data_IF_262917823078
#
_entry.id   IF_262917823078
#
_cell.length_a   1.000
_cell.length_b   1.000
_cell.length_c   1.000
_cell.angle_alpha   90.00
_cell.angle_beta   90.00
_cell.angle_gamma   90.00
#
_symmetry.space_group_name_H-M   'P 1'
#
loop_
_entity.id
_entity.type
_entity.pdbx_description
1 polymer ?
#
# COMPACT_ATOMS: atom_id res chain seq x y z
N UNK A 1 11.37 -19.40 15.13
CA UNK A 1 11.40 -18.57 15.66
C UNK A 1 9.98 -18.08 16.85
N UNK A 2 9.97 -17.54 18.04
CA UNK A 2 9.32 -17.73 18.91
C UNK A 2 9.13 -16.55 19.62
N UNK A 3 7.62 -15.33 18.88
CA UNK A 3 7.41 -14.18 19.24
C UNK A 3 7.94 -13.55 20.54
N UNK A 4 7.67 -14.69 21.76
CA UNK A 4 8.22 -14.40 22.85
C UNK A 4 9.41 -13.98 23.29
N UNK A 5 10.54 -14.37 22.72
CA UNK A 5 12.00 -14.12 22.72
C UNK A 5 12.46 -12.39 21.86
N UNK A 6 11.61 -12.53 20.65
CA UNK A 6 11.83 -11.12 19.78
C UNK A 6 11.08 -10.32 20.40
N UNK A 7 11.59 -9.14 20.92
CA UNK A 7 10.69 -8.22 21.87
C UNK A 7 9.95 -6.91 20.26
N UNK A 8 10.57 -6.80 19.55
CA UNK A 8 10.24 -6.36 17.99
C UNK A 8 8.89 -7.07 17.51
N UNK A 9 9.01 -8.22 17.59
CA UNK A 9 8.07 -8.94 16.86
C UNK A 9 6.68 -9.25 17.73
N UNK A 10 7.14 -9.46 19.32
CA UNK A 10 6.12 -9.56 19.74
C UNK A 10 5.33 -7.93 20.38
N UNK A 11 5.75 -6.76 20.06
CA UNK A 11 4.81 -5.36 20.19
C UNK A 11 4.22 -5.21 18.73
N UNK A 12 4.87 -5.55 18.00
CA UNK A 12 4.07 -5.59 16.53
C UNK A 12 2.66 -6.35 16.53
N UNK A 13 3.37 -7.55 17.35
CA UNK A 13 1.88 -8.33 17.13
C UNK A 13 0.36 -7.78 18.10
N UNK A 14 1.11 -7.84 19.49
CA UNK A 14 0.75 -6.38 20.38
C UNK A 14 -0.25 -5.49 19.59
N UNK A 15 0.34 -4.83 18.73
CA UNK A 15 0.04 -3.64 17.91
C UNK A 15 -1.26 -3.88 16.84
N UNK A 16 -1.07 -4.66 16.10
CA UNK A 16 -1.96 -5.82 15.35
C UNK A 16 -3.17 -5.84 16.18
N UNK A 17 -3.00 -6.72 17.50
CA UNK A 17 -4.21 -7.70 17.65
C UNK A 17 -5.06 -6.31 18.76
N UNK A 18 -4.46 -5.78 19.46
CA UNK A 18 -4.90 -4.31 20.17
C UNK A 18 -5.49 -3.65 19.77
N UNK A 19 -5.52 -3.19 18.16
CA UNK A 19 -5.83 -2.50 16.82
C UNK A 19 -7.11 -2.88 16.35
N UNK A 20 -7.24 -4.41 15.96
CA UNK A 20 -7.91 -5.13 15.63
C UNK A 20 -9.05 -5.29 17.25
N UNK A 21 -8.96 -5.15 18.54
CA UNK A 21 -9.62 -5.50 19.31
C UNK A 21 -10.11 -4.14 19.65
N UNK A 22 -9.44 -2.85 19.67
CA UNK A 22 -10.12 -1.91 19.34
C UNK A 22 -11.16 -1.47 18.06
N UNK A 23 -10.94 -1.76 17.25
CA UNK A 23 -11.84 -1.87 16.11
C UNK A 23 -13.40 -2.91 15.86
N UNK A 24 -13.35 -3.91 16.54
CA UNK A 24 -14.15 -4.85 16.17
C UNK A 24 -15.41 -4.44 17.32
N UNK A 25 -14.95 -3.74 18.60
CA UNK A 25 -15.60 -3.24 19.54
C UNK A 25 -16.58 -2.34 19.59
N UNK A 26 -17.82 -1.80 20.08
CA UNK A 26 -17.99 -0.57 20.20
C UNK A 26 -16.85 1.16 20.78
N UNK A 27 -16.63 2.09 20.15
CA UNK A 27 -15.72 3.27 20.79
C UNK A 27 -15.56 3.01 22.09
N UNK A 28 -14.16 2.87 22.39
CA UNK A 28 -13.05 2.87 23.97
C UNK A 28 -12.08 3.72 24.18
N UNK A 29 -12.24 4.58 24.88
CA UNK A 29 -10.83 5.20 24.85
C UNK A 29 -9.70 4.44 25.34
N UNK A 30 -9.98 3.65 26.32
CA UNK A 30 -9.22 2.84 27.26
C UNK A 30 -8.37 2.10 25.75
N UNK A 31 -9.20 1.30 24.76
CA UNK A 31 -9.03 -0.17 24.21
C UNK A 31 -7.77 0.81 22.98
N UNK A 32 -8.43 2.43 22.57
CA UNK A 32 -7.90 2.94 21.73
C UNK A 32 -6.30 3.49 22.32
N UNK A 33 -6.24 4.02 23.86
CA UNK A 33 -5.30 4.34 24.00
C UNK A 33 -4.07 3.19 24.10
N UNK A 34 -4.30 1.61 24.48
CA UNK A 34 -3.62 0.44 24.79
C UNK A 34 -3.35 0.24 23.31
N UNK A 35 -4.21 0.41 22.24
CA UNK A 35 -3.85 0.10 20.72
C UNK A 35 -2.73 1.34 20.50
N UNK A 36 -2.64 2.54 20.70
CA UNK A 36 -1.60 3.63 20.21
C UNK A 36 -0.33 3.52 21.17
N UNK A 37 -0.36 2.65 22.20
CA UNK A 37 0.87 2.53 23.13
C UNK A 37 1.28 1.82 22.62
N UNK A 38 1.07 0.37 21.95
CA UNK A 38 1.39 -1.01 21.11
C UNK A 38 1.81 -0.47 20.39
N UNK A 39 1.06 0.36 19.53
CA UNK A 39 1.63 0.84 18.11
C UNK A 39 3.02 1.56 17.88
N UNK A 40 2.72 2.82 18.66
CA UNK A 40 4.23 3.73 19.01
C UNK A 40 5.45 2.79 19.22
N UNK A 41 5.45 1.68 20.26
CA UNK A 41 5.93 0.54 20.97
C UNK A 41 6.63 -0.20 19.71
N UNK A 42 5.81 -0.65 19.15
CA UNK A 42 6.06 -1.63 17.83
C UNK A 42 7.14 -0.59 17.09
N UNK A 43 6.76 0.47 16.84
CA UNK A 43 7.35 1.33 15.34
C UNK A 43 8.74 1.79 16.02
N UNK A 44 8.46 2.40 17.38
CA UNK A 44 10.03 2.46 18.04
C UNK A 44 11.03 1.38 18.00
N UNK A 45 10.44 0.16 18.31
CA UNK A 45 11.24 -1.36 18.20
C UNK A 45 12.28 -1.45 16.87
N UNK A 46 10.86 -1.45 16.01
CA UNK A 46 11.17 -2.31 15.01
C UNK A 46 12.37 -0.56 14.03
N UNK A 47 11.87 0.38 14.20
CA UNK A 47 13.02 1.36 13.99
C UNK A 47 14.40 1.14 14.30
N UNK A 48 14.77 0.85 15.90
CA UNK A 48 15.63 0.83 16.65
C UNK A 48 16.59 -0.27 15.64
N UNK A 49 15.62 -1.46 15.34
CA UNK A 49 16.42 -2.62 15.07
C UNK A 49 16.71 -2.46 13.39
N UNK A 50 16.08 -1.62 12.75
CA UNK A 50 16.51 -0.70 11.17
C UNK A 50 17.89 -0.31 11.22
N UNK A 51 18.36 0.65 12.50
CA UNK A 51 19.63 1.26 12.92
C UNK A 51 20.81 0.21 13.16
N UNK A 52 20.39 -1.13 12.96
CA UNK A 52 21.12 -2.00 13.42
C UNK A 52 21.49 -2.76 11.95
N UNK A 53 22.62 -3.46 11.75
CA UNK A 53 22.93 -4.73 10.24
C UNK A 53 22.01 -5.42 10.29
N UNK A 54 21.38 -5.84 8.89
CA UNK A 54 20.10 -6.52 8.68
C UNK A 54 21.32 -7.29 8.27
N UNK A 55 20.64 -8.47 8.85
CA UNK A 55 21.41 -9.81 8.52
C UNK A 55 20.67 -11.17 7.95
N UNK A 56 21.52 -12.10 8.01
CA UNK A 56 20.79 -13.40 7.90
C UNK A 56 19.75 -14.02 9.16
N UNK A 57 19.89 -13.78 10.40
CA UNK A 57 19.16 -14.22 11.55
C UNK A 57 18.02 -13.21 12.06
N UNK A 58 17.98 -11.83 11.57
CA UNK A 58 17.33 -10.67 12.07
C UNK A 58 16.07 -10.63 10.87
N UNK A 59 16.35 -11.50 9.19
CA UNK A 59 15.41 -10.72 8.29
C UNK A 59 13.93 -11.42 8.74
N UNK A 60 14.02 -12.30 9.19
CA UNK A 60 12.23 -12.82 9.08
C UNK A 60 11.77 -12.30 10.41
N UNK A 61 12.31 -11.48 11.38
CA UNK A 61 11.90 -10.40 12.30
C UNK A 61 11.43 -9.58 11.71
N UNK A 62 12.74 -8.47 11.14
CA UNK A 62 12.16 -7.16 10.47
C UNK A 62 11.04 -7.00 9.32
N UNK A 63 10.87 -8.15 8.40
CA UNK A 63 9.95 -8.99 7.29
C UNK A 63 9.17 -8.49 7.97
N UNK A 64 8.53 -10.07 9.20
CA UNK A 64 7.27 -9.88 10.04
C UNK A 64 7.02 -8.62 10.33
N UNK A 65 7.89 -7.81 11.06
CA UNK A 65 7.61 -6.76 11.86
C UNK A 65 7.25 -5.23 10.62
N UNK A 66 7.88 -5.69 9.42
CA UNK A 66 7.72 -4.52 9.04
C UNK A 66 5.83 -4.85 8.41
N UNK A 67 5.75 -6.24 7.73
CA UNK A 67 4.13 -6.25 7.25
C UNK A 67 2.63 -5.73 8.31
N UNK A 68 3.42 -6.05 9.52
CA UNK A 68 2.65 -6.05 10.93
C UNK A 68 2.68 -4.67 10.93
N UNK A 69 3.71 -3.58 11.02
CA UNK A 69 4.04 -2.54 11.13
C UNK A 69 3.01 -1.71 9.75
N UNK A 70 3.01 -2.21 8.72
CA UNK A 70 2.32 -1.96 8.19
C UNK A 70 0.47 -2.07 7.77
N UNK A 71 0.55 -3.42 8.34
CA UNK A 71 -0.98 -3.47 8.63
C UNK A 71 -1.81 -2.26 9.74
N UNK A 72 -1.53 -2.17 10.99
CA UNK A 72 -2.07 -1.18 11.84
C UNK A 72 -2.06 0.57 11.42
N UNK A 73 -0.41 0.79 10.39
CA UNK A 73 -0.20 2.33 9.89
C UNK A 73 -1.42 2.40 9.17
N UNK A 74 -1.81 1.16 8.10
CA UNK A 74 -3.44 1.33 6.94
C UNK A 74 -4.62 2.04 7.74
N UNK A 75 -4.55 0.88 9.14
CA UNK A 75 -5.56 0.69 9.61
C UNK A 75 -5.93 2.43 10.88
N UNK A 76 -4.74 3.00 10.88
CA UNK A 76 -4.71 4.21 11.70
C UNK A 76 -5.90 5.32 11.24
N UNK A 77 -6.47 5.50 12.43
CA UNK A 77 -7.73 6.63 12.73
C UNK A 77 -7.75 7.82 11.20
N UNK A 78 -8.47 7.66 10.38
CA UNK A 78 -8.73 9.03 9.31
C UNK A 78 -10.46 9.12 9.87
N UNK A 79 -11.11 10.48 10.14
CA UNK A 79 -12.30 10.79 10.21
C UNK A 79 -12.98 11.31 9.29
N UNK A 80 -12.29 11.97 8.64
CA UNK A 80 -12.90 12.56 7.42
C UNK A 80 -12.18 12.58 6.19
N UNK A 81 -12.45 12.99 5.12
CA UNK A 81 -11.47 12.84 3.88
C UNK A 81 -10.51 13.84 3.86
N UNK A 82 -11.19 14.90 4.14
CA UNK A 82 -10.27 16.58 4.39
C UNK A 82 -8.64 15.96 5.70
N UNK A 83 -8.77 15.24 6.21
CA UNK A 83 -7.53 14.87 6.76
C UNK A 83 -6.77 14.24 5.98
N UNK A 84 -6.80 13.97 4.70
CA UNK A 84 -5.78 12.93 3.82
C UNK A 84 -4.53 14.37 3.50
N UNK A 85 -3.52 13.49 3.55
CA UNK A 85 -2.35 13.94 2.99
C UNK A 85 -2.78 14.83 1.82
N UNK A 86 -3.59 14.72 0.81
CA UNK A 86 -3.43 14.96 -0.14
C UNK A 86 -3.69 16.60 -0.24
N UNK A 87 -4.58 17.34 0.88
CA UNK A 87 -5.07 18.68 1.33
C UNK A 87 -3.88 18.81 2.81
N UNK A 88 -2.78 18.68 3.17
CA UNK A 88 -1.50 19.14 3.76
C UNK A 88 -0.54 18.86 3.40
N UNK A 89 0.17 19.80 3.59
CA UNK A 89 1.94 19.93 3.40
C UNK A 89 2.60 19.26 4.64
N UNK A 90 2.23 18.39 5.38
CA UNK A 90 3.07 17.96 6.71
C UNK A 90 2.91 16.43 5.88
N UNK A 91 4.01 15.88 5.42
CA UNK A 91 4.90 14.77 4.95
C UNK A 91 4.66 13.77 6.08
N UNK A 92 4.35 13.77 7.33
CA UNK A 92 3.81 12.79 7.96
C UNK A 92 2.47 12.21 7.78
N UNK A 93 1.56 13.23 7.24
CA UNK A 93 0.43 12.57 6.58
C UNK A 93 0.57 10.86 5.59
N UNK A 94 1.22 11.25 4.76
CA UNK A 94 1.51 10.06 3.58
C UNK A 94 2.33 8.93 4.67
N UNK A 95 2.92 8.92 5.61
CA UNK A 95 3.23 8.03 6.46
C UNK A 95 2.77 6.73 6.51
N UNK A 96 1.26 6.50 6.04
CA UNK A 96 0.56 5.18 6.01
C UNK A 96 1.10 4.31 4.94
N UNK A 97 1.45 5.24 3.78
CA UNK A 97 1.93 4.44 2.43
C UNK A 97 3.08 4.48 2.47
N UNK A 98 4.15 5.39 2.61
CA UNK A 98 5.73 5.17 3.07
C UNK A 98 5.90 4.05 3.38
N UNK A 99 5.40 3.51 4.84
CA UNK A 99 5.74 2.50 5.36
C UNK A 99 5.96 1.41 4.86
N UNK A 100 4.39 1.39 3.76
CA UNK A 100 4.23 -0.06 2.84
C UNK A 100 5.64 -0.05 2.03
N UNK A 101 5.95 1.09 1.11
CA UNK A 101 7.21 0.49 0.73
C UNK A 101 8.41 0.21 0.81
N UNK A 102 8.44 0.32 2.44
CA UNK A 102 9.71 -0.06 3.32
C UNK A 102 9.68 -1.30 3.22
N UNK A 103 8.39 -2.62 3.00
CA UNK A 103 9.18 -3.81 2.49
C UNK A 103 9.80 -4.32 1.34
N UNK A 104 9.48 -3.23 0.41
CA UNK A 104 10.33 -3.47 -0.84
C UNK A 104 11.74 -3.51 -0.71
N UNK A 105 12.29 -2.44 0.09
CA UNK A 105 13.79 -1.77 0.45
C UNK A 105 14.03 -2.86 1.35
N UNK A 106 13.46 -3.57 2.28
CA UNK A 106 13.75 -4.86 2.88
C UNK A 106 13.85 -6.02 2.20
N UNK A 107 13.25 -6.59 1.21
CA UNK A 107 13.37 -7.54 0.77
C UNK A 107 14.72 -7.57 -0.19
N UNK A 108 14.80 -6.02 -0.96
CA UNK A 108 16.53 -5.93 -1.67
C UNK A 108 17.44 -5.98 -0.78
N UNK A 109 17.30 -5.74 0.42
CA UNK A 109 18.64 -5.99 1.15
C UNK A 109 18.79 -7.42 1.93
N UNK A 110 17.58 -8.12 1.96
CA UNK A 110 17.38 -9.55 2.21
C UNK A 110 17.44 -10.69 1.68
N UNK A 111 17.56 -9.94 0.17
CA UNK A 111 17.92 -10.92 -1.03
C UNK A 111 18.79 -11.75 -1.08
N UNK A 112 19.95 -11.83 -0.73
CA UNK A 112 20.79 -13.08 -0.85
C UNK A 112 20.53 -13.99 0.23
N UNK A 113 19.91 -14.10 1.31
CA UNK A 113 19.53 -14.90 2.50
C UNK A 113 17.94 -15.33 2.23
N UNK A 114 17.35 -14.70 1.51
CA UNK A 114 15.59 -14.96 0.86
C UNK A 114 15.80 -16.81 1.16
N UNK A 115 16.34 -17.24 0.26
CA UNK A 115 15.86 -18.90 0.23
C UNK A 115 15.98 -19.38 1.81
N UNK A 116 16.96 -18.68 2.48
CA UNK A 116 17.10 -19.77 4.33
C UNK A 116 15.54 -18.69 5.11
N UNK A 117 14.70 -17.90 4.35
CA UNK A 117 13.84 -17.15 4.94
C UNK A 117 12.48 -17.83 5.12
N UNK A 118 12.16 -17.89 6.58
CA UNK A 118 10.47 -18.39 6.62
C UNK A 118 9.11 -17.85 5.17
N UNK A 119 9.52 -16.58 4.51
CA UNK A 119 8.90 -15.64 3.72
C UNK A 119 9.44 -15.79 2.46
N UNK A 120 10.16 -16.82 2.24
CA UNK A 120 10.44 -17.53 0.55
C UNK A 120 9.59 -18.13 0.09
N UNK A 121 9.02 -18.73 0.53
CA UNK A 121 8.15 -19.72 0.28
C UNK A 121 6.62 -18.96 -0.63
N UNK A 122 5.76 -17.61 0.42
CA UNK A 122 5.08 -17.24 0.26
C UNK A 122 5.29 -15.93 -0.89
N UNK A 123 6.36 -15.41 -0.75
CA UNK A 123 7.21 -14.48 -1.55
C UNK A 123 6.60 -15.17 -2.98
N UNK A 124 7.36 -16.18 -3.36
CA UNK A 124 7.48 -17.05 -4.19
C UNK A 124 5.88 -17.13 -5.34
N UNK A 125 5.10 -17.64 -4.05
CA UNK A 125 3.61 -17.92 -4.53
C UNK A 125 3.51 -16.35 -4.97
N UNK A 126 3.33 -15.42 -4.67
CA UNK A 126 3.01 -13.61 -4.81
C UNK A 126 3.81 -13.25 -5.90
N UNK A 127 5.09 -13.73 -6.46
CA UNK A 127 5.17 -13.32 -7.59
C UNK A 127 5.03 -14.43 -8.56
N UNK A 128 4.54 -15.73 -8.85
CA UNK A 128 4.11 -16.27 -9.49
C UNK A 128 2.02 -15.77 -10.16
N UNK A 129 1.82 -14.91 -9.96
CA UNK A 129 0.77 -14.00 -9.98
C UNK A 129 1.42 -13.73 -11.39
N UNK A 130 0.48 -14.02 -13.11
CA UNK A 130 0.95 -13.63 -14.16
C UNK A 130 1.24 -12.43 -14.37
N UNK A 131 0.58 -11.53 -13.67
CA UNK A 131 0.95 -10.04 -14.05
C UNK A 131 1.77 -9.29 -12.84
N UNK A 132 2.83 -9.85 -12.01
CA UNK A 132 3.29 -9.76 -10.37
C UNK A 132 4.79 -9.28 -11.02
N UNK A 133 5.41 -9.84 -11.93
CA UNK A 133 6.51 -9.31 -12.72
C UNK A 133 6.63 -9.37 -14.26
N UNK A 134 5.12 -8.19 -14.89
CA UNK A 134 5.45 -7.71 -16.09
C UNK A 134 6.31 -6.42 -16.48
N UNK A 135 7.67 -6.78 -16.49
CA UNK A 135 8.61 -5.94 -17.08
C UNK A 135 8.61 -5.49 -18.34
N UNK A 136 7.35 -5.98 -19.36
CA UNK A 136 7.77 -6.01 -20.87
C UNK A 136 7.75 -4.48 -21.06
N UNK A 137 8.43 -4.08 -22.24
CA UNK A 137 8.06 -2.71 -22.64
C UNK A 137 6.60 -2.33 -23.20
N UNK A 138 6.60 -1.67 -23.31
CA UNK A 138 4.89 -0.52 -24.49
C UNK A 138 3.82 -0.30 -23.50
N UNK A 139 2.76 -0.53 -24.20
CA UNK A 139 1.29 -0.86 -23.59
C UNK A 139 0.67 -1.59 -23.90
N UNK A 140 1.02 -2.53 -24.58
CA UNK A 140 -0.08 -3.34 -24.70
C UNK A 140 -0.26 -4.71 -23.25
N UNK A 141 -1.50 -4.54 -23.39
CA UNK A 141 -2.66 -5.07 -22.55
C UNK A 141 -2.52 -3.82 -20.77
N UNK A 142 -2.27 -2.47 -21.27
CA UNK A 142 -2.71 -1.65 -20.41
C UNK A 142 -4.03 -1.22 -20.94
N UNK A 143 -4.83 -0.27 -19.93
CA UNK A 143 -5.86 0.56 -19.97
C UNK A 143 -5.45 1.43 -21.17
N UNK A 144 -6.23 1.69 -22.69
CA UNK A 144 -5.61 2.90 -23.64
C UNK A 144 -6.07 3.82 -23.08
N UNK A 145 -7.06 4.83 -21.98
CA UNK A 145 -7.04 5.97 -21.60
C UNK A 145 -6.00 6.47 -20.39
N UNK A 146 -6.00 5.48 -19.75
CA UNK A 146 -4.71 5.72 -18.63
C UNK A 146 -3.60 5.46 -19.55
N UNK A 147 -3.37 4.72 -20.30
CA UNK A 147 -1.85 4.87 -21.35
C UNK A 147 -1.63 6.64 -21.69
N UNK A 148 -2.52 6.43 -22.43
CA UNK A 148 -2.96 7.65 -23.00
C UNK A 148 -2.03 9.31 -22.21
N UNK A 149 -3.16 9.37 -21.49
CA UNK A 149 -2.99 10.20 -20.04
C UNK A 149 -1.43 10.18 -19.46
N UNK A 150 -0.73 9.17 -19.33
CA UNK A 150 0.55 9.05 -18.54
C UNK A 150 1.65 9.28 -19.71
N UNK A 151 1.35 9.30 -21.17
CA UNK A 151 2.00 9.37 -22.09
C UNK A 151 2.79 8.29 -22.20
N UNK A 152 1.61 6.38 -22.22
CA UNK A 152 3.07 5.81 -22.43
C UNK A 152 3.00 5.28 -24.14
N UNK A 153 3.42 5.25 -24.62
CA UNK A 153 4.00 4.55 -26.04
C UNK A 153 4.56 3.17 -25.92
N UNK A 154 4.68 2.53 -26.90
CA UNK A 154 4.98 1.02 -27.47
C UNK A 154 6.28 0.83 -27.48
N UNK A 155 7.24 1.80 -26.50
CA UNK A 155 9.00 2.28 -26.55
C UNK A 155 9.03 2.52 -25.18
N UNK A 156 7.77 2.58 -24.34
CA UNK A 156 8.08 2.97 -22.90
C UNK A 156 8.25 1.99 -22.29
N UNK A 157 9.52 1.92 -21.13
CA UNK A 157 10.05 1.62 -19.73
C UNK A 157 9.84 1.60 -18.91
N UNK A 158 9.98 1.20 -17.88
CA UNK A 158 9.67 1.50 -16.62
C UNK A 158 10.94 2.36 -16.10
N UNK A 159 11.99 2.02 -16.72
CA UNK A 159 13.11 2.98 -16.41
C UNK A 159 12.53 4.60 -16.97
N UNK A 160 12.06 4.87 -18.79
CA UNK A 160 11.69 5.69 -19.09
C UNK A 160 10.32 6.68 -18.81
N UNK A 161 9.74 6.14 -17.76
CA UNK A 161 8.08 6.29 -17.42
C UNK A 161 8.23 5.48 -16.33
N UNK A 162 7.99 6.64 -15.09
CA UNK A 162 7.55 5.95 -13.37
C UNK A 162 5.49 5.46 -13.55
N UNK A 163 5.15 5.73 -14.40
CA UNK A 163 3.54 5.68 -14.43
C UNK A 163 3.58 4.26 -15.01
N UNK A 164 5.05 3.80 -15.87
CA UNK A 164 4.64 2.30 -16.36
C UNK A 164 4.28 1.26 -15.74
N UNK A 165 5.14 0.84 -14.74
CA UNK A 165 5.62 -0.10 -13.39
C UNK A 165 3.63 0.11 -12.72
N UNK A 166 3.39 1.14 -12.40
CA UNK A 166 2.19 0.93 -11.70
C UNK A 166 1.33 0.27 -12.33
N UNK A 167 1.30 0.77 -13.33
CA UNK A 167 -0.07 0.62 -14.59
C UNK A 167 0.19 -0.64 -15.20
N UNK A 168 1.17 -1.62 -15.35
CA UNK A 168 1.53 -2.99 -15.55
C UNK A 168 1.38 -4.03 -14.05
N UNK A 169 1.17 -3.21 -13.11
CA UNK A 169 0.73 -4.38 -11.96
C UNK A 169 -1.23 -3.67 -12.17
N UNK A 170 -2.00 -2.71 -12.00
CA UNK A 170 -2.55 -2.32 -12.25
C UNK A 170 -3.98 -2.78 -12.92
N UNK A 171 -3.42 -2.68 -14.30
CA UNK A 171 -4.63 -3.30 -15.12
C UNK A 171 -4.64 -4.51 -15.61
N UNK A 172 -4.22 -5.54 -15.17
CA UNK A 172 -4.80 -6.85 -15.08
C UNK A 172 -5.21 -6.80 -13.72
N UNK A 173 -4.88 -6.29 -12.77
CA UNK A 173 -6.04 -6.60 -11.25
C UNK A 173 -7.68 -5.64 -11.63
N UNK A 174 -7.72 -4.94 -12.27
CA UNK A 174 -8.69 -4.06 -12.79
C UNK A 174 -9.49 -5.50 -13.87
N UNK A 175 -9.00 -6.76 -14.49
CA UNK A 175 -9.37 -7.29 -15.40
C UNK A 175 -9.99 -8.57 -14.55
N UNK A 176 -9.35 -9.26 -13.56
CA UNK A 176 -9.68 -10.01 -12.80
C UNK A 176 -11.04 -10.09 -11.77
N UNK A 177 -12.35 -11.01 -12.35
CA UNK A 177 -13.40 -11.16 -11.85
C UNK A 177 -12.92 -10.82 -10.27
N UNK A 178 -13.64 -10.02 -9.56
CA UNK A 178 -13.79 -9.80 -8.15
C UNK A 178 -13.73 -10.82 -7.41
N UNK A 179 -14.19 -12.37 -7.57
CA UNK A 179 -14.10 -13.50 -6.87
C UNK A 179 -13.31 -14.66 -6.90
N UNK A 180 -12.24 -13.60 -8.17
CA UNK A 180 -11.44 -14.86 -7.88
C UNK A 180 -9.88 -13.84 -8.08
N UNK A 181 -10.10 -12.64 -7.64
CA UNK A 181 -8.78 -11.64 -6.99
C UNK A 181 -7.99 -11.96 -5.76
N UNK A 182 -8.81 -11.84 -4.88
CA UNK A 182 -7.73 -12.59 -3.80
C UNK A 182 -7.39 -11.36 -2.89
N UNK A 183 -7.27 -11.08 -1.61
CA UNK A 183 -6.81 -9.91 -1.39
C UNK A 183 -5.34 -9.68 -1.25
N UNK A 184 -4.75 -11.06 -1.33
CA UNK A 184 -2.94 -10.76 -1.52
C UNK A 184 -2.39 -10.17 -2.76
N UNK A 185 -3.41 -10.20 -4.18
CA UNK A 185 -3.39 -10.23 -5.03
C UNK A 185 -3.18 -8.43 -5.32
N UNK A 186 -4.11 -7.75 -4.82
CA UNK A 186 -4.61 -6.39 -4.66
C UNK A 186 -3.20 -5.90 -3.64
N UNK A 187 -3.41 -6.51 -2.25
CA UNK A 187 -2.43 -5.83 -1.08
C UNK A 187 -0.74 -5.75 -1.72
N UNK A 188 -0.81 -6.63 -2.73
CA UNK A 188 1.18 -6.59 -2.93
C UNK A 188 1.46 -5.71 -3.90
N UNK A 189 0.58 -4.78 -4.53
CA UNK A 189 1.00 -3.29 -5.05
C UNK A 189 1.87 -2.63 -4.36
N UNK A 190 1.40 -2.34 -3.11
CA UNK A 190 2.27 -1.02 -2.62
C UNK A 190 3.63 -1.73 -2.06
N UNK A 191 3.75 -3.20 -1.96
CA UNK A 191 5.14 -3.36 -1.59
C UNK A 191 5.95 -3.57 -2.77
N UNK A 192 5.41 -3.18 -3.75
CA UNK A 192 6.21 -3.58 -4.93
C UNK A 192 6.57 -2.07 -5.97
N UNK A 193 6.01 -0.69 -5.24
CA UNK A 193 5.80 0.77 -5.99
C UNK A 193 7.53 0.93 -5.99
N UNK A 194 7.86 1.58 -7.09
CA UNK A 194 9.10 2.25 -7.47
C UNK A 194 9.16 3.81 -6.40
N UNK A 195 10.63 3.95 -6.10
CA UNK A 195 10.87 5.58 -5.19
C UNK A 195 9.97 6.54 -6.26
N UNK A 196 10.54 6.62 -7.45
CA UNK A 196 10.13 7.68 -8.26
C UNK A 196 8.37 7.81 -8.47
N UNK A 197 7.88 6.68 -8.05
CA UNK A 197 5.97 7.18 -8.54
C UNK A 197 5.77 7.37 -6.82
N UNK A 198 6.75 6.45 -5.79
CA UNK A 198 6.47 7.35 -4.32
C UNK A 198 6.55 8.71 -4.39
N UNK A 199 7.67 9.37 -4.95
CA UNK A 199 7.89 10.65 -4.98
C UNK A 199 6.57 10.89 -5.93
N UNK A 200 6.13 11.44 -6.89
CA UNK A 200 5.25 11.70 -7.44
C UNK A 200 3.99 11.54 -7.05
N UNK A 201 3.77 10.56 -5.97
CA UNK A 201 2.39 10.63 -5.14
C UNK A 201 2.90 12.04 -3.75
N UNK A 202 4.18 11.41 -3.38
CA UNK A 202 4.25 12.80 -1.97
C UNK A 202 4.05 14.38 -3.02
N UNK A 203 4.57 14.52 -4.31
CA UNK A 203 4.12 15.58 -5.16
C UNK A 203 2.88 15.91 -5.31
N UNK A 204 1.72 15.37 -5.07
CA UNK A 204 0.22 15.26 -5.44
C UNK A 204 0.57 15.47 -6.87
N UNK A 205 1.01 14.34 -7.65
CA UNK A 205 0.97 14.68 -9.24
C UNK A 205 -0.14 13.78 -9.42
N UNK A 206 -0.98 14.42 -10.45
CA UNK A 206 -2.30 14.39 -10.48
C UNK A 206 -2.30 12.84 -11.41
N UNK A 207 -2.25 12.77 -12.09
CA UNK A 207 -1.68 10.91 -12.59
C UNK A 207 -1.57 9.89 -11.87
N UNK A 208 -0.82 10.48 -11.10
CA UNK A 208 -0.36 9.27 -9.33
C UNK A 208 -1.16 9.32 -8.72
N UNK A 209 -1.63 10.33 -8.72
CA UNK A 209 -3.27 10.53 -7.63
C UNK A 209 -4.19 9.70 -8.28
N UNK A 210 -4.31 9.43 -9.45
CA UNK A 210 -5.47 8.51 -10.22
C UNK A 210 -5.27 7.01 -10.28
N UNK A 211 -3.96 7.04 -10.68
CA UNK A 211 -3.58 5.46 -10.47
C UNK A 211 -3.92 4.90 -8.79
N UNK A 212 -3.06 5.35 -8.02
CA UNK A 212 -3.64 5.56 -6.43
C UNK A 212 -4.88 5.10 -6.24
N UNK A 213 -5.58 6.18 -6.82
CA UNK A 213 -7.12 5.97 -6.54
C UNK A 213 -7.85 4.67 -7.24
N UNK A 214 -7.44 4.22 -8.21
CA UNK A 214 -7.56 2.66 -8.84
C UNK A 214 -7.49 1.97 -8.25
N UNK A 215 -6.32 1.94 -7.06
CA UNK A 215 -6.09 0.79 -6.09
C UNK A 215 -6.73 0.87 -5.13
N UNK A 216 -6.92 1.76 -4.47
CA UNK A 216 -7.61 2.26 -3.59
C UNK A 216 -9.32 1.68 -4.27
N UNK A 217 -9.75 2.47 -4.59
CA UNK A 217 -11.06 1.02 -5.29
C UNK A 217 -11.34 -0.09 -5.27
N UNK A 218 -10.23 -0.61 -6.13
CA UNK A 218 -9.44 -2.37 -5.82
C UNK A 218 -10.08 -2.89 -4.62
N UNK A 219 -9.41 -1.69 -3.55
CA UNK A 219 -9.02 -2.73 -2.48
C UNK A 219 -10.55 -2.16 -1.69
N UNK A 220 -11.37 -1.03 -1.82
CA UNK A 220 -12.84 -1.53 -1.27
C UNK A 220 -13.75 -1.96 -1.68
N UNK A 221 -13.21 -2.51 -2.98
CA UNK A 221 -14.56 -3.48 -3.53
C UNK A 221 -14.22 -4.90 -3.30
N UNK A 222 -13.12 -5.22 -3.09
CA UNK A 222 -12.30 -6.57 -3.47
C UNK A 222 -11.89 -7.10 -1.99
N UNK A 223 -11.55 -6.18 -0.96
CA UNK A 223 -10.89 -6.81 0.19
C UNK A 223 -11.36 -6.59 1.62
N UNK A 224 -12.36 -7.28 2.08
CA UNK A 224 -13.40 -7.63 3.01
C UNK A 224 -12.36 -7.50 4.30
N UNK A 225 -11.49 -7.31 4.87
CA UNK A 225 -10.34 -6.77 5.98
C UNK A 225 -10.72 -5.77 6.77
N UNK A 226 -10.42 -6.07 7.84
CA UNK A 226 -11.17 -4.64 9.01
C UNK A 226 -9.66 -3.75 9.25
N UNK A 227 -8.65 -4.01 8.56
CA UNK A 227 -7.62 -2.77 8.38
C UNK A 227 -7.48 -2.32 7.79
N UNK A 228 -8.29 -2.59 6.39
CA UNK A 228 -8.70 -1.74 5.25
C UNK A 228 -9.77 -0.70 5.20
N UNK A 229 -10.65 -0.79 5.66
CA UNK A 229 -12.02 -0.55 5.23
C UNK A 229 -12.19 1.25 5.22
N UNK A 230 -11.83 1.60 6.79
CA UNK A 230 -11.70 3.20 6.87
C UNK A 230 -11.14 3.76 6.07
N UNK A 231 -9.60 3.72 5.94
CA UNK A 231 -8.72 4.43 5.44
C UNK A 231 -8.71 4.55 4.13
N UNK A 232 -8.60 3.39 3.90
CA UNK A 232 -9.10 3.16 1.96
C UNK A 232 -10.10 4.25 1.29
N UNK A 233 -11.32 3.65 1.89
CA UNK A 233 -12.73 4.96 1.33
C UNK A 233 -12.18 6.53 1.53
N UNK A 234 -11.59 7.01 2.77
CA UNK A 234 -12.01 8.35 3.00
C UNK A 234 -10.52 8.80 2.02
N UNK A 235 -9.34 8.04 2.16
CA UNK A 235 -8.50 8.55 1.12
C UNK A 235 -8.25 8.33 -0.49
N UNK A 236 -9.40 7.58 -0.81
CA UNK A 236 -9.65 7.52 -2.11
C UNK A 236 -11.04 8.53 -2.30
N UNK A 237 -11.81 9.18 -1.32
CA UNK A 237 -13.04 9.71 -1.87
C UNK A 237 -11.93 11.31 -1.65
N UNK A 238 -10.66 11.28 -1.18
CA UNK A 238 -10.11 12.76 -0.69
C UNK A 238 -9.10 12.81 -2.05
N UNK A 239 -9.00 11.89 -3.10
CA UNK A 239 -7.90 11.86 -3.98
C UNK A 239 -9.03 12.49 -4.96
N UNK A 240 -10.46 11.89 -5.47
CA UNK A 240 -10.96 11.85 -6.15
C UNK A 240 -11.71 13.45 -5.42
N UNK A 241 -12.03 14.09 -4.37
CA UNK A 241 -12.25 15.43 -4.12
C UNK A 241 -11.13 16.23 -4.83
N UNK A 242 -9.62 15.81 -4.47
CA UNK A 242 -8.51 16.67 -5.29
C UNK A 242 -8.45 16.85 -6.33
N UNK A 243 -8.41 15.55 -7.63
CA UNK A 243 -8.43 15.97 -8.79
C UNK A 243 -9.58 16.46 -9.30
N UNK A 244 -11.31 16.32 -8.99
CA UNK A 244 -12.02 16.89 -9.62
C UNK A 244 -12.30 18.48 -9.20
N UNK A 245 -11.36 19.14 -8.20
CA UNK A 245 -10.63 20.36 -8.11
C UNK A 245 -9.62 21.02 -8.77
N UNK A 246 -9.26 19.96 -9.43
CA UNK A 246 -7.67 20.48 -10.16
C UNK A 246 -8.53 21.03 -11.41
N UNK A 247 -9.38 19.69 -12.06
CA UNK A 247 -10.51 20.93 -13.30
C UNK A 247 -9.47 19.80 -14.47
N UNK A 248 -8.99 18.65 -14.57
CA UNK A 248 -8.40 18.12 -16.11
C UNK A 248 -9.36 17.38 -16.04
N UNK A 249 -10.06 17.72 -17.88
CA UNK A 249 -11.05 17.25 -17.90
C UNK A 249 -10.90 15.78 -18.44
N UNK A 250 -9.79 15.14 -18.85
CA UNK A 250 -9.23 13.77 -18.86
C UNK A 250 -9.30 13.14 -17.92
N UNK A 251 -8.48 13.52 -16.44
CA UNK A 251 -8.55 12.80 -15.66
C UNK A 251 -10.03 12.63 -15.01
N UNK A 252 -10.94 13.60 -15.01
CA UNK A 252 -12.37 13.24 -14.61
C UNK A 252 -13.25 13.02 -15.02
N UNK A 253 -12.62 12.88 -16.70
CA UNK A 253 -13.94 11.36 -17.29
C UNK A 253 -13.18 9.96 -16.87
N UNK A 254 -12.26 9.63 -16.28
CA UNK A 254 -11.51 8.44 -15.94
C UNK A 254 -11.85 8.10 -14.35
N UNK A 255 -12.46 9.42 -13.43
CA UNK A 255 -12.54 9.29 -11.72
C UNK A 255 -13.71 8.26 -12.11
N UNK A 256 -14.50 7.78 -12.74
CA UNK A 256 -16.19 7.37 -12.63
C UNK A 256 -15.47 6.07 -12.04
N UNK A 257 -14.94 5.26 -12.16
CA UNK A 257 -14.77 4.27 -11.70
C UNK A 257 -14.03 4.04 -9.63
N UNK A 258 -12.98 5.20 -9.85
CA UNK A 258 -12.81 5.14 -8.16
C UNK A 258 -13.89 6.24 -7.28
N UNK A 259 -14.37 6.83 -7.51
CA UNK A 259 -15.12 7.86 -7.52
C UNK A 259 -16.90 6.68 -6.74
N UNK A 260 -16.76 6.00 -7.87
CA UNK A 260 -18.55 4.85 -7.55
C UNK A 260 -17.95 4.15 -6.31
N UNK A 261 -16.83 3.49 -6.45
CA UNK A 261 -16.36 2.35 -5.77
C UNK A 261 -15.89 2.72 -3.81
N UNK A 262 -15.73 3.91 -3.96
CA UNK A 262 -15.50 4.93 -2.46
C UNK A 262 -16.56 5.51 -2.14
N UNK A 263 -18.06 5.59 -2.93
CA UNK A 263 -19.07 5.96 -2.47
C UNK A 263 -19.03 7.59 -2.48
N UNK A 264 -18.23 8.00 -3.40
CA UNK A 264 -17.88 9.53 -3.69
C UNK A 264 -18.76 9.79 -4.50
N UNK A 265 -19.64 9.19 -5.50
CA UNK A 265 -20.56 9.58 -6.84
C UNK A 265 -21.02 8.49 -6.55
#
# INVERSE_FOLDING_TARGET
>A
MTAVKEPCLLYSIMGVASTHWAYTLPSDRKRTMIAARFRHKATRLYRQHLELPINRDNMDMLITSCMLVGMFSFSAETTSPLDSWVFSDDPVNMNWLAVQCGLRCLLEITKPWMNDSIWNEPFQESSNYEYADDHRMGREDLDPDLADLCDITDTTTEETNSFHWPLRMLCPLLRIPRHKCGAPRITNFMGRLLPDFVNLLAAKEPRALLILSYWLALMCTSVDEWWVGPRVRLECQAICMYLEACGDGRIIELLDFPARACGYK
#
